data_IF_900599337661
#
_entry.id   IF_900599337661
#
_cell.length_a   1.000
_cell.length_b   1.000
_cell.length_c   1.000
_cell.angle_alpha   90.00
_cell.angle_beta   90.00
_cell.angle_gamma   90.00
#
_symmetry.space_group_name_H-M   'P 1'
#
loop_
_entity.id
_entity.type
_entity.pdbx_description
1 polymer ?
#
# COMPACT_ATOMS: atom_id res chain seq x y z
N UNK A 1 15.62 -6.31 2.87
CA UNK A 1 14.37 -6.70 2.10
C UNK A 1 15.47 -7.43 0.73
N UNK A 2 16.80 -8.02 1.24
CA UNK A 2 16.77 -9.15 0.16
C UNK A 2 16.46 -10.06 -0.29
N UNK A 3 15.46 -10.77 0.93
CA UNK A 3 14.78 -12.16 0.43
C UNK A 3 13.63 -12.32 -0.02
N UNK A 4 12.73 -10.93 -0.29
CA UNK A 4 11.75 -10.90 -1.13
C UNK A 4 12.08 -10.44 -2.51
N UNK A 5 12.15 -10.67 -3.68
CA UNK A 5 12.45 -9.97 -5.08
C UNK A 5 11.04 -9.39 -5.56
N UNK A 6 10.70 -8.38 -5.07
CA UNK A 6 9.57 -7.53 -5.68
C UNK A 6 10.05 -7.16 -6.83
N UNK A 7 9.18 -7.34 -8.07
CA UNK A 7 9.03 -6.92 -9.35
C UNK A 7 8.66 -5.51 -9.58
N UNK A 8 8.54 -4.73 -10.72
CA UNK A 8 7.80 -3.67 -10.99
C UNK A 8 5.96 -3.59 -10.63
N UNK A 9 6.14 -4.46 -11.56
CA UNK A 9 4.64 -4.85 -11.43
C UNK A 9 3.22 -5.37 -10.46
N UNK A 10 4.21 -6.07 -9.60
CA UNK A 10 4.37 -6.27 -7.80
C UNK A 10 4.19 -5.26 -7.44
N UNK A 11 4.98 -4.59 -7.38
CA UNK A 11 5.38 -3.27 -6.85
C UNK A 11 4.14 -2.12 -6.99
N UNK A 12 3.78 -2.13 -8.08
CA UNK A 12 2.83 -1.01 -8.73
C UNK A 12 1.48 -1.35 -8.22
N UNK A 13 1.25 -2.71 -7.92
CA UNK A 13 -0.30 -3.12 -7.57
C UNK A 13 0.06 -3.27 -6.43
N UNK A 14 1.45 -2.94 -5.27
CA UNK A 14 0.96 -3.14 -4.08
C UNK A 14 0.50 -1.55 -3.95
N UNK A 15 1.14 -0.06 -4.49
CA UNK A 15 0.93 0.99 -4.60
C UNK A 15 -0.23 1.57 -5.16
N UNK A 16 -0.65 0.76 -5.60
CA UNK A 16 -2.58 0.77 -5.98
C UNK A 16 -3.43 0.13 -5.21
N UNK A 17 -3.07 -0.84 -4.39
CA UNK A 17 -3.75 -1.08 -3.09
C UNK A 17 -3.75 -0.33 -1.93
N UNK A 18 -2.72 0.20 -1.80
CA UNK A 18 -2.46 1.50 -0.77
C UNK A 18 -3.00 2.44 -1.21
N UNK A 19 -3.36 3.11 -2.16
CA UNK A 19 -3.76 3.96 -2.65
C UNK A 19 -5.15 4.00 -2.45
N UNK A 20 -5.58 2.89 -2.92
CA UNK A 20 -7.45 2.46 -2.85
C UNK A 20 -7.34 1.94 -1.51
N UNK A 21 -7.37 2.39 -0.48
CA UNK A 21 -8.14 1.71 1.16
C UNK A 21 -8.98 1.95 1.10
N UNK A 22 -9.91 1.61 1.59
CA UNK A 22 -11.37 1.28 2.09
C UNK A 22 -11.32 1.56 3.51
N UNK A 23 -10.18 2.30 4.41
CA UNK A 23 -10.36 2.56 5.41
C UNK A 23 -10.78 3.92 5.82
N UNK A 24 -10.95 4.79 4.35
CA UNK A 24 -10.55 5.86 4.06
C UNK A 24 -12.26 6.75 4.89
N UNK A 25 -12.80 7.05 5.86
CA UNK A 25 -14.06 7.45 6.40
C UNK A 25 -14.52 8.33 5.15
N UNK A 26 -16.09 8.23 5.30
CA UNK A 26 -16.97 9.03 4.95
C UNK A 26 -17.12 8.67 3.02
N UNK A 27 -16.40 7.77 2.58
CA UNK A 27 -16.36 7.10 1.27
C UNK A 27 -17.86 7.00 0.90
N UNK A 28 -18.90 7.40 -0.26
CA UNK A 28 -20.33 7.22 -0.56
C UNK A 28 -20.21 5.64 -0.90
N UNK A 29 -21.41 5.33 -1.01
CA UNK A 29 -21.25 3.75 -1.58
C UNK A 29 -20.58 3.86 -3.12
N UNK A 30 -20.75 4.53 -4.04
CA UNK A 30 -20.66 4.72 -5.14
C UNK A 30 -19.15 4.31 -5.42
N UNK A 31 -18.57 5.64 -4.53
CA UNK A 31 -16.73 5.84 -4.71
C UNK A 31 -16.46 4.63 -4.00
N UNK A 32 -16.91 3.92 -3.02
CA UNK A 32 -16.36 2.34 -2.66
C UNK A 32 -16.65 1.29 -3.52
N UNK A 33 -17.89 1.30 -4.30
CA UNK A 33 -17.60 0.40 -5.01
C UNK A 33 -16.83 0.76 -6.52
N UNK A 34 -16.39 1.63 -6.66
CA UNK A 34 -15.26 2.24 -7.67
C UNK A 34 -13.77 1.48 -7.01
N UNK A 35 -13.81 2.50 -5.94
CA UNK A 35 -12.83 1.39 -4.92
C UNK A 35 -12.50 -0.05 -4.98
N UNK A 36 -13.28 -0.77 -4.85
CA UNK A 36 -13.55 -2.49 -4.58
C UNK A 36 -13.02 -2.96 -6.51
N UNK A 37 -13.45 -2.55 -7.10
CA UNK A 37 -13.83 -2.39 -8.90
C UNK A 37 -12.13 -2.50 -8.98
N UNK A 38 -12.02 -1.60 -8.88
CA UNK A 38 -10.26 -1.12 -9.58
C UNK A 38 -9.36 -2.22 -8.80
N UNK A 39 -9.37 -2.52 -7.00
CA UNK A 39 -8.34 -3.31 -7.13
C UNK A 39 -8.38 -4.57 -7.34
N UNK A 40 -10.04 -5.09 -8.10
CA UNK A 40 -9.89 -6.27 -8.53
C UNK A 40 -9.15 -6.28 -9.94
N UNK A 41 -9.26 -5.30 -10.34
CA UNK A 41 -8.63 -5.03 -12.03
C UNK A 41 -7.23 -4.70 -11.91
N UNK A 42 -6.80 -4.37 -10.58
CA UNK A 42 -5.21 -4.56 -10.35
C UNK A 42 -5.00 -5.79 -10.14
N UNK A 43 -5.64 -6.77 -9.56
CA UNK A 43 -5.16 -8.02 -9.10
C UNK A 43 -5.06 -8.88 -10.75
N UNK A 44 -6.32 -8.57 -11.21
CA UNK A 44 -6.57 -9.26 -13.16
C UNK A 44 -5.61 -8.94 -13.79
N UNK A 45 -5.16 -7.61 -13.58
CA UNK A 45 -3.82 -7.45 -14.53
C UNK A 45 -2.66 -7.93 -14.01
N UNK A 46 -2.36 -7.98 -12.31
CA UNK A 46 -1.30 -8.86 -12.06
C UNK A 46 -0.91 -10.02 -12.38
N UNK A 47 -2.27 -10.79 -12.47
CA UNK A 47 -2.17 -12.07 -12.60
C UNK A 47 -2.10 -12.39 -14.46
N UNK A 48 -3.11 -11.94 -15.22
CA UNK A 48 -2.56 -11.53 -16.45
C UNK A 48 -0.88 -11.17 -16.97
N UNK A 49 -0.20 -10.72 -15.79
CA UNK A 49 0.80 -10.53 -16.28
C UNK A 49 1.50 -11.74 -16.05
N UNK A 50 1.29 -12.44 -14.73
CA UNK A 50 2.30 -13.59 -14.83
C UNK A 50 1.81 -14.91 -16.26
N UNK A 51 0.46 -14.54 -16.25
CA UNK A 51 0.07 -15.74 -17.28
C UNK A 51 1.17 -15.41 -18.83
N UNK A 52 1.28 -14.41 -19.21
CA UNK A 52 1.65 -13.67 -20.47
C UNK A 52 3.13 -13.89 -20.10
N UNK A 53 4.20 -14.07 -18.80
CA UNK A 53 5.60 -14.79 -18.80
C UNK A 53 5.67 -16.22 -18.30
N UNK A 54 4.46 -17.15 -18.42
CA UNK A 54 4.35 -18.48 -18.85
C UNK A 54 3.99 -19.02 -17.10
N UNK A 55 4.15 -18.49 -16.14
CA UNK A 55 3.64 -18.73 -14.56
C UNK A 55 2.30 -20.23 -14.98
N UNK A 56 2.89 -21.07 -13.86
CA UNK A 56 1.46 -22.15 -13.90
C UNK A 56 0.60 -21.46 -13.26
N UNK A 57 -0.73 -22.06 -12.93
CA UNK A 57 -1.93 -21.51 -12.15
C UNK A 57 -1.38 -21.60 -10.59
N UNK A 58 -0.49 -22.73 -10.16
CA UNK A 58 0.01 -23.08 -9.04
C UNK A 58 0.91 -21.67 -8.73
N UNK A 59 1.77 -21.53 -9.46
CA UNK A 59 3.28 -20.48 -9.38
C UNK A 59 2.18 -18.93 -8.82
N UNK A 60 1.45 -18.77 -9.91
CA UNK A 60 0.56 -17.11 -9.79
C UNK A 60 -0.03 -17.04 -8.52
N UNK A 61 -1.00 -18.12 -7.89
CA UNK A 61 -1.67 -18.09 -6.92
C UNK A 61 -0.48 -17.88 -5.29
N UNK A 62 0.35 -18.66 -5.37
CA UNK A 62 1.88 -18.75 -4.50
C UNK A 62 2.09 -16.96 -4.67
N UNK A 63 2.82 -16.65 -5.79
CA UNK A 63 3.32 -15.22 -5.89
C UNK A 63 1.77 -14.46 -4.76
N UNK A 64 0.77 -14.38 -5.39
CA UNK A 64 -0.34 -13.29 -5.42
C UNK A 64 -0.62 -13.45 -3.60
N UNK A 65 -0.39 -15.09 -2.86
CA UNK A 65 -0.79 -15.42 -1.41
C UNK A 65 0.85 -14.16 -0.62
N UNK A 66 1.54 -14.61 -1.50
CA UNK A 66 3.25 -13.88 -0.91
C UNK A 66 3.08 -12.61 -0.95
N UNK A 67 2.20 -12.04 -2.16
CA UNK A 67 2.43 -10.47 -1.96
C UNK A 67 1.50 -10.05 -1.35
N UNK A 68 0.02 -11.05 -1.20
CA UNK A 68 -1.05 -10.16 0.07
C UNK A 68 -0.72 -10.45 1.51
N UNK A 69 0.53 -11.29 1.69
CA UNK A 69 0.93 -11.33 3.46
C UNK A 69 2.01 -10.40 3.39
N UNK A 70 2.30 -9.73 2.82
CA UNK A 70 3.15 -8.53 2.73
C UNK A 70 2.35 -6.94 3.53
N UNK A 71 0.77 -6.93 2.65
CA UNK A 71 0.03 -6.07 3.25
C UNK A 71 -0.29 -5.69 4.49
N UNK A 72 -0.43 -6.39 5.12
CA UNK A 72 -0.37 -6.66 6.88
C UNK A 72 0.88 -5.90 7.65
N UNK A 73 1.69 -6.48 7.47
CA UNK A 73 3.51 -6.27 7.21
C UNK A 73 3.60 -4.43 7.09
N UNK A 74 3.31 -4.27 5.95
CA UNK A 74 3.64 -2.97 5.36
C UNK A 74 3.05 -1.85 6.52
N UNK A 75 1.22 -2.35 6.59
CA UNK A 75 0.34 -1.57 7.10
C UNK A 75 1.20 -1.31 8.84
N UNK A 76 1.73 -2.19 9.11
CA UNK A 76 2.70 -2.15 10.23
C UNK A 76 2.93 -1.23 10.60
N UNK A 77 4.23 -1.59 9.50
CA UNK A 77 5.70 -0.63 9.05
C UNK A 77 5.02 0.97 9.60
N UNK A 78 4.42 0.88 8.43
CA UNK A 78 3.92 2.24 8.04
C UNK A 78 3.04 3.09 9.48
N UNK A 79 2.54 2.36 10.23
CA UNK A 79 2.28 2.83 11.98
C UNK A 79 3.62 3.01 12.74
N UNK A 80 4.09 2.19 12.86
CA UNK A 80 5.59 2.13 13.63
C UNK A 80 6.20 3.26 13.16
N UNK A 81 6.48 3.94 11.52
CA UNK A 81 7.09 4.81 11.27
C UNK A 81 6.74 6.16 11.43
N UNK A 82 5.25 6.01 11.56
CA UNK A 82 4.31 7.37 12.21
C UNK A 82 4.65 7.56 13.34
N UNK A 83 4.80 6.31 14.53
CA UNK A 83 4.86 7.16 15.82
C UNK A 83 6.63 7.42 15.31
N UNK A 84 7.68 6.57 15.61
CA UNK A 84 8.91 7.02 15.08
C UNK A 84 9.27 8.79 14.91
N UNK A 85 8.62 9.08 14.16
CA UNK A 85 8.68 9.95 13.12
C UNK A 85 8.17 10.84 14.52
N UNK A 86 7.08 11.20 15.09
CA UNK A 86 6.55 11.79 15.80
C UNK A 86 7.06 11.79 17.01
N UNK A 87 7.53 10.98 17.19
CA UNK A 87 8.72 11.11 18.81
C UNK A 87 10.20 12.13 18.22
N UNK A 88 10.67 12.02 17.15
CA UNK A 88 11.63 12.29 16.42
C UNK A 88 11.53 14.07 16.45
N UNK A 89 10.29 14.21 15.47
CA UNK A 89 9.81 15.62 16.14
C UNK A 89 9.40 16.32 17.20
N UNK A 90 9.46 15.59 18.42
CA UNK A 90 8.89 15.77 19.66
C UNK A 90 10.43 16.04 19.99
N UNK A 91 11.04 15.89 19.76
CA UNK A 91 12.88 16.12 20.46
C UNK A 91 13.87 16.86 19.58
N UNK A 92 12.88 17.50 18.19
CA UNK A 92 13.63 18.04 17.63
C UNK A 92 14.76 17.64 16.25
N UNK A 93 14.66 16.26 15.96
CA UNK A 93 15.85 15.94 16.17
C UNK A 93 15.79 15.89 14.23
N UNK A 94 14.53 16.24 13.64
CA UNK A 94 14.76 15.91 12.05
C UNK A 94 13.98 17.77 11.41
N UNK A 95 14.33 18.26 10.55
CA UNK A 95 13.66 19.69 10.24
C UNK A 95 12.48 18.63 9.08
N UNK A 96 11.19 18.93 9.30
CA UNK A 96 10.29 18.53 8.48
C UNK A 96 10.41 19.97 6.86
N UNK A 97 10.57 19.24 5.89
CA UNK A 97 10.58 20.02 4.80
C UNK A 97 8.80 20.33 4.63
N UNK A 98 8.61 21.63 4.35
CA UNK A 98 7.63 22.46 3.80
C UNK A 98 5.90 21.12 3.62
N UNK A 99 6.13 20.74 2.27
CA UNK A 99 5.18 19.83 1.90
C UNK A 99 4.99 18.65 2.97
N UNK A 100 5.54 17.75 3.77
CA UNK A 100 5.85 16.85 4.99
C UNK A 100 4.46 17.78 6.23
N UNK A 101 4.82 18.99 6.50
CA UNK A 101 4.65 19.84 7.17
C UNK A 101 3.13 19.58 7.52
N UNK A 102 2.16 20.38 6.18
CA UNK A 102 1.30 20.76 5.88
C UNK A 102 -0.03 19.37 6.09
N UNK A 103 0.96 17.89 5.94
CA UNK A 103 0.20 16.95 5.92
C UNK A 103 -0.21 16.40 7.32
N UNK A 104 1.03 16.81 7.73
CA UNK A 104 0.89 16.64 9.77
C UNK A 104 -0.33 17.47 9.98
N UNK A 105 0.21 18.87 10.11
CA UNK A 105 -0.93 19.77 10.34
C UNK A 105 -2.69 19.23 10.68
N UNK A 106 -2.90 19.26 9.35
CA UNK A 106 -3.96 18.23 8.90
C UNK A 106 -4.34 17.06 9.24
N UNK A 107 -3.67 16.34 9.78
CA UNK A 107 -3.20 14.50 10.36
C UNK A 107 -3.56 14.77 11.87
N UNK A 108 -3.83 15.79 12.37
CA UNK A 108 -3.68 15.72 14.20
C UNK A 108 -5.22 16.43 14.52
N UNK A 109 -5.88 17.32 13.06
CA UNK A 109 -7.16 17.95 13.48
C UNK A 109 -8.30 16.96 13.03
N UNK A 110 -8.15 16.10 13.19
CA UNK A 110 -9.05 14.88 13.05
C UNK A 110 -8.82 13.70 14.27
#
# INVERSE_FOLDING_TARGET
>A
MTRIQIDEYELCTLFGIFLWRDSVSELSPEARNILFQTREDLFKDLHLHYRSIGLTDFDITVKLGNLFLLIPKLEHSVKLFRENFNIAELFNMIEMDPCCRHYHETSVKT
#
